data_IF_845433574911
#
_entry.id   IF_845433574911
#
_cell.length_a   1.000
_cell.length_b   1.000
_cell.length_c   1.000
_cell.angle_alpha   90.00
_cell.angle_beta   90.00
_cell.angle_gamma   90.00
#
_symmetry.space_group_name_H-M   'P 1'
#
loop_
_entity.id
_entity.type
_entity.pdbx_description
1 polymer ?
#
# COMPACT_ATOMS: atom_id res chain seq x y z
N UNK A 1 -12.02 11.69 16.04
CA UNK A 1 -11.84 10.92 15.05
C UNK A 1 -10.84 11.59 13.99
N UNK A 2 -10.08 11.02 13.41
CA UNK A 2 -9.40 11.57 12.42
C UNK A 2 -10.50 12.07 10.87
N UNK A 3 -10.66 13.01 10.97
CA UNK A 3 -12.07 13.92 9.92
C UNK A 3 -11.28 13.44 8.15
N UNK A 4 -10.11 13.13 8.11
CA UNK A 4 -9.28 13.37 7.04
C UNK A 4 -9.78 12.55 5.99
N UNK A 5 -10.11 13.33 4.57
CA UNK A 5 -10.67 12.67 3.19
C UNK A 5 -10.24 11.17 3.08
N UNK A 6 -8.82 10.60 3.21
CA UNK A 6 -8.28 9.60 3.43
C UNK A 6 -7.63 8.78 5.00
N UNK A 7 -8.45 8.07 5.54
CA UNK A 7 -8.15 8.09 6.73
C UNK A 7 -7.39 6.17 6.61
N UNK A 8 -7.36 5.86 5.52
CA UNK A 8 -6.92 4.43 5.62
C UNK A 8 -6.53 4.53 3.70
N UNK A 9 -4.89 3.70 3.90
CA UNK A 9 -4.52 4.11 2.51
C UNK A 9 -4.16 2.10 1.99
N UNK A 10 -4.56 1.13 1.19
CA UNK A 10 -4.04 0.07 0.69
C UNK A 10 -2.97 0.17 -0.12
N UNK A 11 -2.18 -0.30 0.45
CA UNK A 11 -0.40 -0.53 -0.92
C UNK A 11 -0.36 -2.25 -1.06
N UNK A 12 -1.05 -2.04 -2.49
CA UNK A 12 -0.31 -3.54 -2.70
C UNK A 12 1.19 -3.73 -3.15
N UNK A 13 1.83 -4.59 -2.41
CA UNK A 13 3.32 -5.02 -3.26
C UNK A 13 3.38 -6.59 -3.38
N UNK A 14 4.24 -6.72 -4.94
CA UNK A 14 4.15 -8.08 -5.52
C UNK A 14 5.67 -8.18 -5.90
N UNK A 15 6.76 -7.37 -5.31
CA UNK A 15 8.07 -7.36 -5.23
C UNK A 15 8.55 -7.33 -7.02
N UNK A 16 7.91 -7.16 -7.65
CA UNK A 16 8.16 -6.03 -9.18
C UNK A 16 9.34 -4.89 -8.83
N UNK A 17 10.22 -4.80 -9.27
CA UNK A 17 10.10 -3.21 -9.16
C UNK A 17 9.46 -2.13 -9.41
N UNK A 18 8.55 -2.05 -10.66
CA UNK A 18 6.90 -1.43 -10.56
C UNK A 18 6.43 -0.94 -9.07
N UNK A 19 6.12 -2.07 -8.34
CA UNK A 19 5.54 -2.15 -6.64
C UNK A 19 6.29 -1.33 -5.89
N UNK A 20 7.85 -1.79 -6.37
CA UNK A 20 8.25 -0.49 -5.13
C UNK A 20 8.17 0.96 -5.32
N UNK A 21 7.34 1.80 -6.26
CA UNK A 21 7.80 2.77 -6.83
C UNK A 21 6.57 3.22 -6.60
N UNK A 22 5.60 2.21 -6.78
CA UNK A 22 3.69 2.30 -5.75
C UNK A 22 3.81 2.51 -4.45
N UNK A 23 4.71 1.87 -4.08
CA UNK A 23 4.79 1.85 -2.61
C UNK A 23 5.31 3.61 -2.09
N UNK A 24 6.41 3.75 -2.31
CA UNK A 24 6.92 5.12 -2.19
C UNK A 24 6.31 6.20 -2.62
N UNK A 25 5.17 6.47 -3.53
CA UNK A 25 3.84 6.89 -3.79
C UNK A 25 3.05 7.06 -2.98
N UNK A 26 2.62 5.92 -2.34
CA UNK A 26 1.12 5.85 -1.89
C UNK A 26 1.64 6.13 0.00
N UNK A 27 3.03 5.66 0.07
CA UNK A 27 3.60 6.55 1.48
C UNK A 27 3.57 7.82 1.47
N UNK A 28 3.78 8.48 0.19
CA UNK A 28 3.88 9.89 0.39
C UNK A 28 2.15 10.73 0.18
N UNK A 29 1.40 9.77 -0.21
CA UNK A 29 -0.02 9.75 -0.09
C UNK A 29 -0.22 10.35 1.65
N UNK A 30 -0.15 9.05 2.04
CA UNK A 30 -0.59 8.72 3.26
C UNK A 30 0.26 9.81 4.20
N UNK A 31 1.28 9.91 4.42
CA UNK A 31 1.52 11.27 4.91
C UNK A 31 1.14 12.51 4.66
N UNK A 32 0.75 12.66 3.62
CA UNK A 32 -0.10 14.07 3.63
C UNK A 32 -1.21 14.03 4.06
N UNK A 33 -2.42 12.61 3.82
CA UNK A 33 -3.05 12.57 4.89
C UNK A 33 -3.32 12.25 6.10
N UNK A 34 -1.85 11.78 6.72
CA UNK A 34 -2.00 11.31 7.50
C UNK A 34 -2.78 9.99 8.04
N UNK A 35 -2.72 9.13 6.87
CA UNK A 35 -3.41 8.25 6.70
C UNK A 35 -2.28 6.74 7.57
N UNK A 36 -3.20 5.72 7.89
CA UNK A 36 -3.07 4.70 8.68
C UNK A 36 -2.65 3.84 6.94
N UNK A 37 -1.34 3.27 7.23
CA UNK A 37 -1.04 2.87 5.75
C UNK A 37 -1.31 1.13 5.90
N UNK A 38 -1.85 0.64 4.98
CA UNK A 38 -2.43 -1.11 5.10
C UNK A 38 -1.24 -1.28 3.51
N UNK A 39 -0.19 -1.70 4.05
CA UNK A 39 0.60 -2.77 3.40
C UNK A 39 0.14 -4.29 2.54
N UNK A 40 -0.26 -4.60 1.82
CA UNK A 40 -0.87 -5.91 1.43
C UNK A 40 -0.10 -6.42 0.28
N UNK A 41 0.85 -7.47 0.62
CA UNK A 41 0.97 -8.28 -0.42
C UNK A 41 0.41 -9.77 -0.62
N UNK A 42 0.26 -10.45 -1.91
CA UNK A 42 -0.66 -11.57 -1.94
C UNK A 42 0.18 -12.59 -2.37
N UNK A 43 0.13 -13.86 -1.96
CA UNK A 43 0.65 -15.05 -2.31
C UNK A 43 -0.40 -15.70 -3.22
N UNK A 44 0.56 -16.17 -4.35
CA UNK A 44 0.15 -16.72 -5.68
C UNK A 44 -0.24 -18.07 -5.22
N UNK A 45 -1.34 -18.65 -4.57
CA UNK A 45 -1.14 -20.10 -4.14
C UNK A 45 -1.24 -21.12 -5.21
N UNK A 46 -1.64 -20.46 -6.49
CA UNK A 46 -1.68 -21.56 -7.65
C UNK A 46 -0.03 -22.17 -8.12
N UNK A 47 1.04 -20.97 -7.72
CA UNK A 47 1.96 -21.17 -8.27
C UNK A 47 2.78 -21.93 -7.27
N UNK A 48 2.72 -22.53 -5.93
CA UNK A 48 2.69 -23.26 -5.16
C UNK A 48 2.82 -24.81 -4.96
N UNK A 49 3.91 -25.40 -4.75
CA UNK A 49 4.23 -26.64 -5.08
C UNK A 49 3.82 -27.73 -4.34
#
# INVERSE_FOLDING_TARGET
MNDGLFQKILIPVDFAPSSRESFLVGLRLARNFQSQVILLHVIDTKSLP
#
